data_IF_909012337473
#
_entry.id   IF_909012337473
#
_cell.length_a   1.000
_cell.length_b   1.000
_cell.length_c   1.000
_cell.angle_alpha   90.00
_cell.angle_beta   90.00
_cell.angle_gamma   90.00
#
_symmetry.space_group_name_H-M   'P 1'
#
loop_
_entity.id
_entity.type
_entity.pdbx_description
1 polymer ?
#
# COMPACT_ATOMS: atom_id res chain seq x y z
N UNK A 1 -12.12 -26.97 -57.15
CA UNK A 1 -12.72 -26.70 -55.56
C UNK A 1 -11.29 -26.21 -54.80
N UNK A 2 -11.60 -24.94 -54.22
CA UNK A 2 -10.13 -24.50 -53.45
C UNK A 2 -10.64 -24.60 -51.90
N UNK A 3 -10.53 -24.83 -51.05
CA UNK A 3 -10.71 -24.63 -49.45
C UNK A 3 -9.57 -23.36 -48.77
N UNK A 4 -10.00 -22.27 -49.07
CA UNK A 4 -9.03 -21.32 -48.36
C UNK A 4 -9.28 -21.74 -46.65
N UNK A 5 -8.37 -22.32 -46.18
CA UNK A 5 -8.28 -22.32 -44.66
C UNK A 5 -8.32 -20.66 -44.12
N UNK A 6 -8.90 -20.56 -43.37
CA UNK A 6 -9.17 -19.28 -42.81
C UNK A 6 -8.01 -19.35 -41.28
N UNK A 7 -6.91 -18.84 -41.30
CA UNK A 7 -6.14 -18.71 -40.46
C UNK A 7 -6.42 -18.06 -39.32
N UNK A 8 -6.85 -18.39 -38.66
CA UNK A 8 -7.29 -17.81 -37.25
C UNK A 8 -6.09 -16.94 -36.80
N UNK A 9 -6.31 -15.48 -36.64
CA UNK A 9 -5.18 -14.90 -36.08
C UNK A 9 -4.30 -15.13 -34.73
N UNK A 10 -3.26 -15.13 -34.84
CA UNK A 10 -2.65 -15.69 -33.43
C UNK A 10 -3.11 -14.85 -33.22
N UNK A 11 -2.73 -14.17 -31.57
CA UNK A 11 -3.33 -13.75 -30.91
C UNK A 11 -2.01 -13.42 -30.73
N UNK A 12 -0.88 -12.37 -31.18
CA UNK A 12 0.04 -12.02 -30.71
C UNK A 12 -0.12 -11.69 -28.95
N UNK A 13 1.78 -12.46 -28.46
CA UNK A 13 1.62 -12.62 -27.16
C UNK A 13 1.96 -11.18 -26.96
N UNK A 14 1.31 -10.21 -26.24
CA UNK A 14 1.68 -9.22 -25.57
C UNK A 14 2.94 -9.62 -24.80
N UNK A 15 4.06 -8.13 -24.77
CA UNK A 15 5.00 -8.19 -24.08
C UNK A 15 4.73 -8.26 -22.96
N UNK A 16 5.61 -8.85 -21.97
CA UNK A 16 5.40 -8.16 -20.26
C UNK A 16 5.64 -6.83 -19.93
N UNK A 17 5.94 -6.00 -21.06
CA UNK A 17 6.56 -4.89 -21.01
C UNK A 17 4.91 -3.85 -21.67
N UNK A 18 4.48 -4.34 -22.58
CA UNK A 18 3.03 -3.52 -23.17
C UNK A 18 1.54 -4.26 -21.95
N UNK A 19 2.44 -4.88 -21.12
CA UNK A 19 0.98 -5.26 -20.03
C UNK A 19 0.82 -4.43 -18.90
N UNK A 20 2.43 -3.65 -18.47
CA UNK A 20 2.10 -2.69 -17.58
C UNK A 20 1.27 -1.40 -18.19
N UNK A 21 2.03 -0.97 -19.36
CA UNK A 21 1.60 0.29 -19.99
C UNK A 21 -0.14 -0.21 -20.17
N UNK A 22 -0.86 -1.50 -20.41
CA UNK A 22 -2.28 -2.11 -20.92
C UNK A 22 -3.18 -1.78 -19.55
N UNK A 23 -2.32 -1.79 -18.34
CA UNK A 23 -3.25 -2.39 -17.53
C UNK A 23 -2.87 -0.87 -16.17
N UNK A 24 -3.84 -0.89 -15.89
CA UNK A 24 -3.38 -0.15 -14.62
C UNK A 24 -3.28 -0.89 -13.36
N UNK A 25 -2.30 -0.50 -12.44
CA UNK A 25 -1.78 -1.43 -11.61
C UNK A 25 -2.95 -1.08 -10.25
N UNK A 26 -3.03 -2.17 -9.63
CA UNK A 26 -4.05 -1.86 -8.63
C UNK A 26 -3.73 -1.94 -7.50
N UNK A 27 -3.47 -0.94 -6.63
CA UNK A 27 -2.92 -1.02 -5.33
C UNK A 27 -4.08 -0.79 -4.21
N UNK A 28 -3.96 -1.64 -3.28
CA UNK A 28 -4.76 -1.50 -2.08
C UNK A 28 -4.20 -1.45 -0.72
N UNK A 29 -5.38 -1.44 0.38
CA UNK A 29 -4.36 -0.99 1.65
C UNK A 29 -5.51 -1.71 2.24
N UNK A 30 -4.87 -2.65 3.69
CA UNK A 30 -5.97 -3.33 4.42
C UNK A 30 -5.31 -3.39 5.80
N UNK A 31 -6.03 -3.06 7.16
CA UNK A 31 -5.81 -3.47 8.36
C UNK A 31 -6.69 -5.09 8.05
N UNK A 32 -5.09 -6.02 8.58
CA UNK A 32 -5.95 -7.23 8.36
C UNK A 32 -6.46 -7.70 9.88
N UNK A 33 -6.19 -6.89 10.78
CA UNK A 33 -6.43 -7.34 12.29
C UNK A 33 -5.48 -8.68 12.82
N UNK A 34 -4.92 -9.62 12.06
CA UNK A 34 -4.23 -10.76 12.56
C UNK A 34 -4.14 -11.42 11.28
N UNK A 35 -3.34 -12.64 10.13
CA UNK A 35 -3.25 -13.31 9.81
C UNK A 35 -2.54 -15.02 10.54
N UNK A 36 -2.65 -14.95 11.93
CA UNK A 36 -2.05 -15.56 12.92
C UNK A 36 -3.17 -17.21 12.90
N UNK A 37 -4.08 -16.70 12.53
CA UNK A 37 -5.26 -18.26 12.74
C UNK A 37 -5.10 -18.79 11.56
N UNK A 38 -5.13 -20.07 11.78
CA UNK A 38 -5.36 -21.25 10.76
C UNK A 38 -6.20 -20.88 9.85
N UNK A 39 -5.71 -20.41 8.47
CA UNK A 39 -6.60 -20.49 6.88
C UNK A 39 -6.58 -19.15 6.36
N UNK A 40 -6.00 -18.22 7.90
CA UNK A 40 -6.55 -16.79 7.34
C UNK A 40 -5.90 -16.44 6.25
N UNK A 41 -4.35 -16.87 5.52
CA UNK A 41 -3.53 -16.60 4.17
C UNK A 41 -4.65 -16.75 3.05
N UNK A 42 -5.75 -17.82 3.50
CA UNK A 42 -6.08 -18.81 2.33
C UNK A 42 -7.11 -18.06 1.71
N UNK A 43 -8.12 -17.79 2.98
CA UNK A 43 -8.83 -16.34 2.71
C UNK A 43 -8.36 -15.20 2.04
N UNK A 44 -7.17 -14.73 2.92
CA UNK A 44 -7.11 -13.18 2.13
C UNK A 44 -6.61 -13.37 0.85
N UNK A 45 -5.98 -14.41 0.28
CA UNK A 45 -5.54 -14.83 -1.06
C UNK A 45 -6.81 -14.84 -1.59
N UNK A 46 -7.68 -15.58 -1.45
CA UNK A 46 -9.02 -15.65 -2.43
C UNK A 46 -10.12 -14.07 -2.27
N UNK A 47 -9.38 -13.77 -1.21
CA UNK A 47 -10.30 -12.34 -1.49
C UNK A 47 -9.85 -11.29 -2.44
N UNK A 48 -8.51 -11.35 -1.94
CA UNK A 48 -7.44 -10.29 -2.77
C UNK A 48 -7.68 -10.57 -4.45
N UNK A 49 -7.49 -11.95 -4.88
CA UNK A 49 -7.13 -12.57 -6.13
C UNK A 49 -8.64 -12.02 -6.96
N UNK A 50 -9.72 -12.17 -6.24
CA UNK A 50 -11.61 -12.14 -6.47
C UNK A 50 -11.50 -10.78 -7.24
N UNK A 51 -11.01 -9.40 -6.17
CA UNK A 51 -10.61 -8.47 -6.61
C UNK A 51 -9.39 -7.78 -7.34
N UNK A 52 -8.43 -8.48 -7.87
CA UNK A 52 -7.56 -8.43 -8.97
C UNK A 52 -6.43 -7.06 -8.81
N UNK A 53 -6.10 -6.99 -7.24
CA UNK A 53 -4.86 -6.59 -6.59
C UNK A 53 -3.63 -7.48 -7.14
N UNK A 54 -2.74 -6.56 -7.42
CA UNK A 54 -1.90 -6.78 -7.79
C UNK A 54 -0.34 -6.45 -6.65
N UNK A 55 -0.67 -5.44 -5.53
CA UNK A 55 0.25 -5.07 -4.51
C UNK A 55 -0.74 -4.50 -3.37
N UNK A 56 -1.01 -5.48 -2.06
CA UNK A 56 -1.94 -4.66 -1.18
C UNK A 56 -0.85 -4.43 0.07
N UNK A 57 -0.94 -2.73 0.97
CA UNK A 57 -0.25 -3.21 1.95
C UNK A 57 -1.35 -3.59 3.24
N UNK A 58 -0.67 -4.70 3.92
CA UNK A 58 -1.82 -5.01 5.03
C UNK A 58 -0.58 -4.49 6.38
N UNK A 59 -1.78 -3.95 7.43
CA UNK A 59 -0.94 -3.89 8.49
C UNK A 59 -1.65 -4.26 9.45
N UNK A 60 -1.18 -4.78 10.44
CA UNK A 60 -1.23 -5.67 12.29
C UNK A 60 -1.44 -7.25 11.33
N UNK A 61 -0.20 -7.55 10.55
CA UNK A 61 -0.41 -9.30 10.27
C UNK A 61 -0.02 -9.92 10.83
N UNK A 62 0.75 -9.21 12.16
CA UNK A 62 1.05 -10.55 12.90
C UNK A 62 1.90 -11.40 12.98
N UNK A 63 2.39 -11.35 12.13
CA UNK A 63 3.60 -12.61 10.95
C UNK A 63 5.03 -12.07 11.57
N UNK A 64 5.67 -13.36 11.67
CA UNK A 64 7.51 -13.06 11.61
C UNK A 64 7.65 -11.94 10.36
N UNK A 65 9.02 -11.34 10.25
CA UNK A 65 9.81 -11.06 9.41
C UNK A 65 10.26 -11.84 8.19
N UNK A 66 9.79 -10.99 7.03
CA UNK A 66 10.28 -12.89 5.87
C UNK A 66 9.67 -12.06 5.11
N UNK A 67 9.95 -13.26 3.99
CA UNK A 67 9.40 -13.36 2.35
C UNK A 67 8.87 -14.82 2.63
N UNK A 68 7.08 -15.11 2.54
CA UNK A 68 6.90 -16.21 2.16
C UNK A 68 6.59 -16.56 0.92
N UNK A 69 6.76 -17.30 -0.14
CA UNK A 69 6.45 -17.47 -1.14
C UNK A 69 5.29 -18.60 -1.46
N UNK A 70 4.28 -18.25 -2.42
CA UNK A 70 3.42 -19.39 -2.63
C UNK A 70 2.92 -19.48 -3.96
N UNK A 71 2.71 -20.56 -4.70
CA UNK A 71 2.18 -20.86 -5.75
C UNK A 71 1.94 -19.43 -6.88
N UNK A 72 1.21 -18.53 -6.41
CA UNK A 72 0.00 -17.46 -7.21
C UNK A 72 0.45 -16.41 -6.27
N UNK A 73 0.96 -16.25 -5.14
CA UNK A 73 1.12 -14.84 -4.52
C UNK A 73 2.60 -14.95 -3.56
N UNK A 74 2.69 -13.23 -3.23
CA UNK A 74 3.82 -13.59 -1.57
C UNK A 74 3.79 -12.67 -0.92
N UNK A 75 3.98 -12.61 -0.02
CA UNK A 75 3.97 -12.23 1.52
C UNK A 75 5.37 -11.27 2.02
N UNK A 76 5.27 -10.29 2.01
CA UNK A 76 6.73 -9.59 2.44
C UNK A 76 6.20 -8.84 3.96
N UNK A 77 6.97 -9.48 5.20
CA UNK A 77 6.42 -9.09 6.11
C UNK A 77 7.71 -8.60 7.12
N UNK A 78 7.55 -7.48 7.76
CA UNK A 78 8.17 -6.46 8.70
C UNK A 78 8.26 -6.77 10.05
N UNK A 79 7.30 -7.82 10.62
CA UNK A 79 6.88 -8.23 11.95
C UNK A 79 8.78 -8.50 12.72
N UNK A 80 9.16 -7.90 13.63
CA UNK A 80 10.27 -8.41 14.30
C UNK A 80 10.64 -9.80 15.22
N UNK A 81 10.94 -10.45 15.14
CA UNK A 81 11.59 -12.16 15.74
C UNK A 81 10.68 -12.17 17.39
N UNK A 82 10.29 -11.30 18.11
CA UNK A 82 9.98 -10.98 19.38
C UNK A 82 8.33 -11.24 19.14
N UNK A 83 8.19 -11.58 20.67
CA UNK A 83 6.75 -12.32 20.59
C UNK A 83 6.03 -11.33 21.05
N UNK A 84 5.49 -10.29 20.58
CA UNK A 84 5.01 -9.33 20.74
C UNK A 84 4.46 -8.26 18.78
N UNK A 85 3.74 -9.36 18.33
CA UNK A 85 3.61 -8.99 16.70
C UNK A 85 2.69 -8.30 16.60
N UNK A 86 2.09 -7.40 17.50
CA UNK A 86 1.06 -6.33 17.32
C UNK A 86 0.77 -5.32 16.71
N UNK A 87 2.50 -5.06 15.54
CA UNK A 87 2.22 -3.72 14.80
C UNK A 87 2.40 -3.96 13.82
N UNK A 88 2.87 -5.20 13.13
CA UNK A 88 3.15 -5.71 11.82
C UNK A 88 2.77 -5.72 10.41
N UNK A 89 3.63 -4.27 10.04
CA UNK A 89 3.36 -4.49 8.58
C UNK A 89 3.50 -5.34 7.57
N UNK A 90 3.27 -5.12 6.38
CA UNK A 90 3.61 -6.14 5.15
C UNK A 90 3.30 -5.97 3.70
N UNK A 91 2.97 -6.66 2.99
CA UNK A 91 2.47 -6.61 1.57
C UNK A 91 2.37 -8.24 1.11
N UNK A 92 1.11 -7.83 0.22
CA UNK A 92 0.52 -8.72 -0.64
C UNK A 92 0.88 -8.30 -2.12
N UNK A 93 1.79 -9.20 -2.78
CA UNK A 93 2.16 -9.40 -3.80
C UNK A 93 1.46 -10.63 -4.61
N UNK A 94 0.54 -10.26 -6.05
CA UNK A 94 0.00 -11.38 -6.70
C UNK A 94 1.51 -11.66 -7.93
N UNK A 95 1.49 -12.72 -7.60
CA UNK A 95 2.56 -14.16 -8.62
C UNK A 95 2.92 -13.01 -10.16
N UNK A 96 1.91 -12.96 -10.44
CA UNK A 96 1.94 -11.85 -11.78
C UNK A 96 2.95 -10.31 -12.13
N UNK A 97 2.43 -10.22 -10.69
CA UNK A 97 3.56 -9.18 -9.99
C UNK A 97 4.74 -8.69 -9.72
N UNK A 98 5.12 -10.05 -8.74
CA UNK A 98 6.55 -10.67 -8.48
C UNK A 98 7.48 -10.11 -9.31
N UNK A 99 7.60 -10.13 -10.38
CA UNK A 99 8.58 -10.06 -11.34
C UNK A 99 9.30 -8.29 -11.36
N UNK A 100 8.31 -7.77 -11.33
CA UNK A 100 8.62 -6.43 -10.79
C UNK A 100 9.27 -5.85 -10.06
N UNK A 101 9.01 -6.59 -8.78
CA UNK A 101 9.41 -7.14 -7.15
C UNK A 101 11.37 -6.16 -7.03
N UNK A 102 11.89 -5.44 -7.19
CA UNK A 102 13.25 -4.86 -6.83
C UNK A 102 13.60 -4.99 -5.63
N UNK A 103 13.24 -4.48 -4.70
CA UNK A 103 13.85 -4.77 -3.18
C UNK A 103 12.31 -4.82 -2.23
N UNK A 104 12.81 -5.16 -1.04
CA UNK A 104 11.92 -4.86 0.15
C UNK A 104 12.92 -4.29 1.24
N UNK A 105 12.38 -3.29 1.82
CA UNK A 105 13.10 -2.72 3.10
C UNK A 105 12.12 -2.69 4.18
N UNK A 106 12.36 -3.24 5.24
CA UNK A 106 12.19 -3.16 6.25
C UNK A 106 12.92 -2.06 7.31
N UNK A 107 11.83 -1.07 7.53
CA UNK A 107 12.28 0.09 8.54
C UNK A 107 12.66 -0.05 10.11
N UNK A 108 11.15 -0.74 10.53
CA UNK A 108 10.87 -1.03 11.63
C UNK A 108 9.68 -2.24 11.28
N UNK A 109 8.68 -2.43 12.82
CA UNK A 109 7.06 -3.23 12.85
C UNK A 109 6.65 -2.35 12.06
N UNK A 110 6.30 -0.54 11.99
CA UNK A 110 5.25 -0.26 11.37
C UNK A 110 5.60 0.19 10.35
N UNK A 111 6.36 0.15 9.66
CA UNK A 111 6.87 0.80 8.38
C UNK A 111 7.95 -0.27 7.46
N UNK A 112 7.30 -0.13 6.57
CA UNK A 112 8.26 -1.24 5.46
C UNK A 112 7.86 -0.53 4.35
N UNK A 113 9.23 -0.70 3.05
CA UNK A 113 9.12 -0.20 1.55
C UNK A 113 8.95 -1.50 0.65
N UNK A 114 8.17 -1.39 -0.37
CA UNK A 114 8.50 -2.39 -0.96
C UNK A 114 8.83 -1.42 -2.53
N UNK A 115 9.92 -1.44 -3.33
CA UNK A 115 10.53 -1.14 -4.86
C UNK A 115 9.94 -1.84 -5.28
N UNK A 116 9.25 -1.27 -6.64
CA UNK A 116 8.58 -1.75 -7.96
C UNK A 116 9.81 -1.03 -9.12
N UNK A 117 10.12 -1.96 -10.01
CA UNK A 117 10.88 -1.81 -11.15
C UNK A 117 9.86 -2.33 -12.60
N UNK A 118 9.37 -1.20 -13.42
CA UNK A 118 9.40 -1.45 -14.66
C UNK A 118 10.07 -0.88 -15.60
N UNK A 119 10.18 -0.88 -16.69
CA UNK A 119 11.19 -0.96 -17.61
C UNK A 119 11.60 0.77 -17.51
N UNK A 120 9.94 1.59 -17.95
CA UNK A 120 10.31 3.28 -17.79
C UNK A 120 10.12 3.93 -16.93
N UNK A 121 10.01 3.04 -15.79
CA UNK A 121 10.14 3.82 -14.02
C UNK A 121 9.65 3.19 -12.78
N UNK A 122 10.32 3.79 -11.58
CA UNK A 122 10.62 2.56 -10.79
C UNK A 122 8.98 3.33 -9.63
N UNK A 123 8.79 2.65 -8.82
CA UNK A 123 7.73 2.87 -8.13
C UNK A 123 7.81 2.27 -6.57
N UNK A 124 8.55 3.27 -5.77
CA UNK A 124 8.50 3.09 -4.16
C UNK A 124 6.85 2.94 -3.23
N UNK A 125 6.30 1.49 -3.07
CA UNK A 125 5.49 1.73 -1.67
C UNK A 125 5.41 1.91 -0.66
N UNK A 126 5.45 2.41 0.10
CA UNK A 126 5.52 2.77 1.59
C UNK A 126 4.38 2.08 2.62
N UNK A 127 4.69 1.00 3.05
CA UNK A 127 3.42 0.77 3.78
C UNK A 127 3.60 1.05 5.55
N UNK A 128 2.51 1.74 5.84
CA UNK A 128 2.86 2.32 7.26
C UNK A 128 1.49 1.77 8.42
N UNK A 129 1.73 1.42 9.61
CA UNK A 129 0.77 1.52 10.66
C UNK A 129 1.47 2.38 11.68
N UNK A 130 1.02 3.59 11.91
CA UNK A 130 0.56 4.92 12.51
C UNK A 130 0.40 4.73 13.74
N UNK A 131 0.52 5.19 14.53
CA UNK A 131 0.23 5.31 16.72
C UNK A 131 -0.95 5.83 16.36
N UNK A 132 -1.62 4.84 17.13
CA UNK A 132 -2.86 5.49 18.11
C UNK A 132 -3.33 6.96 18.46
N UNK A 133 -4.17 7.76 18.16
CA UNK A 133 -4.40 8.79 18.33
C UNK A 133 -4.18 9.40 20.06
N UNK A 134 -4.17 8.14 20.66
CA UNK A 134 -3.90 8.00 22.43
C UNK A 134 -2.80 7.85 22.41
N UNK A 135 -1.91 7.20 21.80
CA UNK A 135 -0.63 7.29 22.18
C UNK A 135 0.22 8.78 22.61
N UNK A 136 1.39 8.52 23.42
CA UNK A 136 1.76 9.66 23.97
C UNK A 136 2.36 10.19 22.51
N UNK A 137 2.75 11.65 22.59
CA UNK A 137 3.36 12.85 21.45
C UNK A 137 4.88 11.78 20.82
N UNK A 138 5.25 11.91 22.22
CA UNK A 138 6.64 11.32 21.55
C UNK A 138 6.85 10.06 20.65
N UNK A 139 5.82 9.26 20.95
CA UNK A 139 5.76 8.08 19.94
C UNK A 139 5.62 8.48 18.41
N UNK A 140 4.57 9.21 18.24
CA UNK A 140 4.09 9.59 17.16
C UNK A 140 5.29 10.65 16.37
N UNK A 141 5.85 11.40 17.17
CA UNK A 141 6.91 11.92 16.51
C UNK A 141 8.40 10.95 16.43
N UNK A 142 8.42 10.06 17.00
CA UNK A 142 9.56 9.12 16.56
C UNK A 142 9.15 8.66 15.06
N UNK A 143 7.95 7.94 15.17
CA UNK A 143 7.17 7.15 14.15
C UNK A 143 7.03 8.63 13.15
N UNK A 144 6.72 9.89 12.55
CA UNK A 144 6.94 10.60 11.67
C UNK A 144 8.80 10.67 11.52
N UNK A 145 9.19 11.33 12.32
CA UNK A 145 10.88 11.01 11.96
C UNK A 145 11.51 9.82 11.09
N UNK A 146 11.51 8.62 11.57
CA UNK A 146 11.56 7.57 10.89
C UNK A 146 10.87 7.45 9.89
N UNK A 147 9.78 7.82 9.41
CA UNK A 147 9.31 7.69 7.99
C UNK A 147 9.77 9.21 7.31
N UNK A 148 9.61 10.35 7.52
CA UNK A 148 10.75 11.05 6.96
C UNK A 148 12.14 10.29 6.55
N UNK A 149 13.06 10.62 7.41
CA UNK A 149 14.78 9.60 6.98
C UNK A 149 14.16 8.24 6.04
N UNK A 150 13.20 8.16 5.79
CA UNK A 150 12.92 7.07 5.10
C UNK A 150 12.94 7.44 3.53
N UNK A 151 11.72 8.19 3.33
CA UNK A 151 10.97 8.81 2.18
C UNK A 151 12.42 9.66 1.82
N UNK A 152 13.60 10.38 2.41
CA UNK A 152 14.28 10.87 1.55
C UNK A 152 15.54 10.47 1.50
N UNK A 153 15.94 9.10 1.35
CA UNK A 153 16.66 8.14 1.01
C UNK A 153 15.70 7.37 -0.21
N UNK A 154 14.52 7.71 -0.97
CA UNK A 154 14.31 6.96 -1.82
C UNK A 154 14.55 8.07 -2.98
N UNK A 155 15.43 7.49 -3.89
CA UNK A 155 15.59 7.75 -5.59
C UNK A 155 14.38 8.94 -5.79
N UNK A 156 15.20 10.29 -6.51
CA UNK A 156 13.85 11.48 -6.99
C UNK A 156 13.11 11.21 -7.77
N UNK A 157 13.78 10.50 -8.60
CA UNK A 157 13.44 9.87 -9.63
C UNK A 157 11.72 8.44 -9.79
N UNK A 158 11.67 8.33 -8.56
CA UNK A 158 10.90 7.16 -8.02
C UNK A 158 9.47 7.62 -7.65
N UNK A 159 8.34 7.11 -8.32
CA UNK A 159 6.85 7.06 -7.61
C UNK A 159 6.73 7.28 -6.61
N UNK A 160 6.74 8.15 -5.41
CA UNK A 160 6.64 7.44 -3.87
C UNK A 160 4.46 7.66 -3.57
N UNK A 161 4.59 6.30 -3.12
CA UNK A 161 3.15 6.12 -2.56
C UNK A 161 3.19 5.38 -1.23
N UNK A 162 2.42 6.22 -0.28
CA UNK A 162 2.50 5.98 0.99
C UNK A 162 1.07 5.47 1.24
N UNK A 163 0.83 3.98 1.60
CA UNK A 163 -0.25 3.35 1.90
C UNK A 163 -0.48 2.60 3.05
N UNK A 164 -1.13 2.94 4.01
CA UNK A 164 -1.60 2.09 5.46
C UNK A 164 -2.15 2.50 6.09
N UNK A 165 -2.28 2.17 7.43
CA UNK A 165 -3.30 2.70 8.78
C UNK A 165 -2.51 4.07 9.27
N UNK A 166 -3.29 4.91 8.83
CA UNK A 166 -2.37 6.48 9.66
C UNK A 166 -3.37 6.31 10.83
N UNK A 167 -4.51 6.03 11.21
CA UNK A 167 -4.79 5.76 12.45
C UNK A 167 -5.26 7.60 12.71
N UNK A 168 -5.99 8.00 11.51
CA UNK A 168 -5.95 9.52 11.12
C UNK A 168 -7.30 9.61 10.83
N UNK A 169 -7.45 10.86 11.12
CA UNK A 169 -9.01 11.81 10.48
C UNK A 169 -8.94 12.95 10.27
N UNK A 170 -8.47 13.02 8.74
CA UNK A 170 -8.27 13.97 7.66
C UNK A 170 -10.06 14.70 7.63
N UNK A 171 -10.27 16.11 7.88
CA UNK A 171 -11.72 16.63 7.68
C UNK A 171 -11.93 17.18 5.94
N UNK A 172 -11.90 18.55 6.01
CA UNK A 172 -12.46 19.20 4.92
C UNK A 172 -12.19 20.39 4.73
N UNK A 173 -10.99 20.82 5.82
CA UNK A 173 -10.67 22.31 6.35
C UNK A 173 -10.25 23.17 4.64
N UNK A 174 -10.80 23.95 4.62
CA UNK A 174 -10.12 24.77 3.31
C UNK A 174 -8.78 25.51 3.48
N UNK A 175 -8.43 25.22 4.80
CA UNK A 175 -6.76 25.33 5.53
C UNK A 175 -5.86 24.71 4.44
N UNK A 176 -6.05 23.45 4.39
CA UNK A 176 -5.36 22.06 3.83
C UNK A 176 -5.35 21.81 2.64
N UNK A 177 -6.28 23.03 2.23
CA UNK A 177 -6.23 22.59 0.00
C UNK A 177 -4.77 23.36 -0.68
N UNK A 178 -4.72 22.55 -1.40
CA UNK A 178 -4.77 21.57 -2.19
C UNK A 178 -4.56 20.24 -1.89
N UNK A 179 -4.09 20.17 -0.60
CA UNK A 179 -3.14 18.76 0.35
C UNK A 179 -4.50 17.70 0.64
N UNK A 180 -5.91 18.23 1.06
CA UNK A 180 -6.14 17.03 1.32
C UNK A 180 -7.78 17.79 -0.02
N UNK A 181 -8.99 16.93 -0.51
CA UNK A 181 -9.61 16.86 -1.15
C UNK A 181 -10.80 16.94 -0.46
N UNK A 182 -11.88 17.16 -1.00
CA UNK A 182 -13.64 17.08 -0.09
C UNK A 182 -14.49 15.90 -0.07
N UNK A 183 -13.17 15.02 -0.38
CA UNK A 183 -14.14 13.63 -0.25
C UNK A 183 -14.12 12.71 1.34
N UNK A 184 -13.88 13.47 2.14
CA UNK A 184 -13.43 13.12 3.57
C UNK A 184 -14.84 12.31 3.58
N UNK A 185 -15.41 11.59 4.80
CA UNK A 185 -16.13 11.54 5.86
C UNK A 185 -16.19 12.50 7.09
N UNK A 186 -15.56 12.83 7.52
CA UNK A 186 -15.01 13.28 8.32
C UNK A 186 -14.62 15.15 8.41
N UNK A 187 -15.91 15.92 8.98
CA UNK A 187 -15.66 17.30 8.48
C UNK A 187 -14.44 17.80 9.29
N UNK A 188 -13.86 17.58 10.54
CA UNK A 188 -12.86 17.88 11.16
C UNK A 188 -11.73 17.09 11.46
N UNK A 189 -10.46 17.35 11.07
CA UNK A 189 -9.16 17.14 11.44
C UNK A 189 -9.16 16.49 12.56
N UNK A 190 -8.53 15.31 13.36
CA UNK A 190 -7.72 15.13 14.74
C UNK A 190 -6.64 15.25 14.30
N UNK A 191 -5.94 15.52 15.67
CA UNK A 191 -4.34 15.37 15.97
C UNK A 191 -3.57 14.70 15.29
N UNK A 192 -4.20 13.32 14.85
CA UNK A 192 -3.50 12.71 14.21
C UNK A 192 -3.13 13.04 12.86
N UNK A 193 -4.23 13.29 12.13
CA UNK A 193 -4.72 13.83 10.85
C UNK A 193 -4.00 15.54 10.67
N UNK A 194 -3.82 16.14 12.12
CA UNK A 194 -3.24 17.40 11.90
C UNK A 194 -1.38 16.89 11.40
N UNK A 195 -1.06 15.76 12.31
CA UNK A 195 0.53 15.58 12.13
C UNK A 195 0.42 14.92 10.33
N UNK A 196 -0.08 13.75 10.67
CA UNK A 196 -0.22 13.24 8.75
C UNK A 196 -0.06 14.44 7.76
N UNK A 197 -1.13 15.51 7.74
CA UNK A 197 -1.08 16.43 6.68
C UNK A 197 -0.17 17.24 6.88
N UNK A 198 0.49 17.38 7.89
CA UNK A 198 1.77 18.53 8.08
C UNK A 198 2.78 17.46 7.30
N UNK A 199 3.25 16.34 7.49
CA UNK A 199 3.79 15.43 6.97
C UNK A 199 3.63 15.40 5.76
N UNK A 200 2.53 15.37 4.76
CA UNK A 200 2.81 15.39 3.50
C UNK A 200 2.70 16.66 3.00
N UNK A 201 2.10 17.66 3.57
CA UNK A 201 2.72 19.04 3.11
C UNK A 201 4.07 19.33 2.44
N UNK A 202 4.87 18.76 4.05
CA UNK A 202 6.65 18.90 4.05
C UNK A 202 7.25 18.33 2.99
N UNK A 203 6.49 17.19 2.09
CA UNK A 203 6.81 16.45 1.40
C UNK A 203 6.67 16.68 -0.08
N UNK A 204 5.72 17.71 -0.07
CA UNK A 204 4.41 17.80 -1.82
C UNK A 204 3.79 16.81 -2.42
N UNK A 205 3.75 15.78 -0.87
CA UNK A 205 2.54 15.02 -1.42
C UNK A 205 0.93 15.27 -1.43
N UNK A 206 -0.20 14.38 -1.57
CA UNK A 206 -1.25 14.40 -1.75
C UNK A 206 -1.87 13.35 -1.07
N UNK A 207 -3.73 13.89 0.21
CA UNK A 207 -4.19 13.12 0.41
C UNK A 207 -4.94 12.33 -0.60
N UNK A 208 -4.39 11.63 -1.34
CA UNK A 208 -5.39 10.98 -2.44
C UNK A 208 -6.90 10.45 -2.24
N UNK A 209 -7.03 9.38 -1.00
CA UNK A 209 -8.19 9.33 -0.23
C UNK A 209 -9.78 10.56 -0.13
N UNK A 210 -9.12 11.68 0.17
CA UNK A 210 -9.79 12.70 -0.08
C UNK A 210 -9.82 13.66 -1.18
N UNK A 211 -9.31 12.86 -2.55
CA UNK A 211 -9.69 13.81 -3.39
C UNK A 211 -10.62 13.36 -4.31
N UNK A 212 -11.49 11.90 -4.51
CA UNK A 212 -12.34 11.61 -5.33
C UNK A 212 -13.80 11.57 -3.90
N UNK A 213 -14.80 11.63 -4.81
CA UNK A 213 -15.99 11.32 -4.28
C UNK A 213 -16.50 9.85 -4.31
N UNK A 214 -16.85 9.36 -2.98
CA UNK A 214 -17.07 7.66 -2.95
C UNK A 214 -18.16 7.88 -2.16
N UNK A 215 -18.75 6.64 -1.90
CA UNK A 215 -19.89 6.42 -0.97
C UNK A 215 -19.42 6.45 0.07
N UNK A 216 -20.58 7.01 1.31
CA UNK A 216 -19.76 7.11 2.91
C UNK A 216 -19.72 5.35 2.68
N UNK A 217 -20.19 4.51 2.90
CA UNK A 217 -20.17 3.33 3.29
C UNK A 217 -18.52 2.79 2.97
N UNK A 218 -17.99 3.65 1.92
CA UNK A 218 -16.12 2.84 1.02
C UNK A 218 -15.36 4.29 2.14
N UNK A 219 -15.87 4.68 2.81
CA UNK A 219 -14.80 5.67 3.18
C UNK A 219 -14.25 5.42 4.80
N UNK A 220 -14.66 4.65 5.29
CA UNK A 220 -14.16 4.44 6.60
C UNK A 220 -14.31 2.84 6.99
N UNK A 221 -12.75 2.49 7.29
CA UNK A 221 -12.60 1.05 7.73
C UNK A 221 -12.90 0.95 9.35
N UNK A 222 -14.10 0.44 9.74
CA UNK A 222 -13.57 0.62 10.98
C UNK A 222 -13.31 -0.43 11.66
#
# INVERSE_FOLDING_TARGET
MVTDFLKEPQKEAITDEEWILKRNMKVGTWNVRSLFWSGALKVLHNELSNLDFDVVGLQETQLESGIQKFDNFALFNSGLKSKKHKFCCGFYVSGEFLKYVKDFKIINERICCLRLKAKWFSCTLINVHAPTNGKMEEIKEEFYNLLEQDINQIARSDIKIIIGDFNAKAGRESTYKPTIGNGSLCNETNNNGIKMIQFVISHGLNVRSTMFPHNDIHKETC
#
